data_IF_952389844599
#
_entry.id   IF_952389844599
#
_cell.length_a   1.000
_cell.length_b   1.000
_cell.length_c   1.000
_cell.angle_alpha   90.00
_cell.angle_beta   90.00
_cell.angle_gamma   90.00
#
_symmetry.space_group_name_H-M   'P 1'
#
loop_
_entity.id
_entity.type
_entity.pdbx_description
1 polymer ?
#
# COMPACT_ATOMS: atom_id res chain seq x y z
N UNK A 1 14.17 -34.77 -23.61
CA UNK A 1 13.78 -33.92 -22.86
C UNK A 1 13.49 -34.79 -21.75
N UNK A 2 14.54 -35.00 -20.45
CA UNK A 2 14.37 -36.05 -19.43
C UNK A 2 13.39 -35.62 -18.42
N UNK A 3 12.49 -36.78 -17.84
CA UNK A 3 11.58 -37.00 -16.94
C UNK A 3 11.78 -36.17 -15.58
N UNK A 4 12.93 -36.44 -14.90
CA UNK A 4 13.61 -35.66 -13.92
C UNK A 4 13.62 -34.58 -14.00
N UNK A 5 13.56 -33.74 -14.90
CA UNK A 5 13.44 -32.03 -15.01
C UNK A 5 12.05 -31.66 -14.08
N UNK A 6 10.82 -32.34 -14.46
CA UNK A 6 9.41 -32.77 -14.43
C UNK A 6 9.46 -32.61 -12.79
N UNK A 7 9.92 -34.04 -12.39
CA UNK A 7 9.98 -34.18 -10.85
C UNK A 7 10.46 -33.39 -9.92
N UNK A 8 11.52 -32.72 -10.69
CA UNK A 8 12.52 -31.75 -9.50
C UNK A 8 11.35 -30.32 -9.20
N UNK A 9 10.01 -30.25 -9.68
CA UNK A 9 9.05 -29.34 -9.30
C UNK A 9 8.39 -29.85 -8.36
N UNK A 10 8.41 -31.30 -8.33
CA UNK A 10 7.03 -31.54 -7.16
C UNK A 10 7.04 -31.38 -5.67
N UNK A 11 8.27 -31.93 -5.08
CA UNK A 11 8.33 -31.90 -3.59
C UNK A 11 8.43 -30.24 -3.09
N UNK A 12 8.23 -29.49 -3.89
CA UNK A 12 8.75 -28.05 -3.70
C UNK A 12 7.52 -27.28 -3.26
N UNK A 13 6.14 -27.92 -3.67
CA UNK A 13 5.06 -26.78 -3.31
C UNK A 13 4.42 -26.90 -1.64
N UNK A 14 5.00 -27.33 -0.91
CA UNK A 14 4.99 -27.58 0.38
C UNK A 14 6.18 -26.77 1.44
N UNK A 15 6.68 -25.87 1.63
CA UNK A 15 7.23 -24.98 2.39
C UNK A 15 8.24 -23.86 2.27
N UNK A 16 7.87 -22.22 2.32
CA UNK A 16 9.11 -21.66 3.09
C UNK A 16 8.43 -20.41 3.47
N UNK A 17 8.83 -19.34 4.63
CA UNK A 17 8.92 -17.28 4.08
C UNK A 17 8.10 -17.14 5.77
N UNK A 18 8.47 -15.71 6.00
CA UNK A 18 8.05 -15.16 7.27
C UNK A 18 9.44 -14.59 7.55
N UNK A 19 10.25 -13.62 8.19
CA UNK A 19 10.15 -12.17 8.27
C UNK A 19 10.51 -11.28 8.59
N UNK A 20 10.34 -9.77 9.10
CA UNK A 20 9.74 -9.09 9.82
C UNK A 20 9.96 -7.56 9.85
N UNK A 21 9.44 -6.55 10.57
CA UNK A 21 9.63 -5.16 10.49
C UNK A 21 9.00 -4.43 11.67
N UNK A 22 9.33 -3.21 12.32
CA UNK A 22 9.40 -2.13 12.62
C UNK A 22 8.86 -0.71 12.29
N UNK A 23 7.88 0.09 13.08
CA UNK A 23 7.93 1.46 12.51
C UNK A 23 7.00 2.49 14.10
N UNK A 24 7.25 3.72 13.42
CA UNK A 24 6.67 4.95 14.67
C UNK A 24 6.04 5.96 13.69
N UNK A 25 4.95 6.63 14.66
CA UNK A 25 4.14 7.55 14.04
C UNK A 25 4.86 9.39 14.01
N UNK A 26 3.55 9.83 13.75
CA UNK A 26 3.73 11.44 13.55
C UNK A 26 2.31 11.53 14.09
N UNK A 27 1.98 13.15 14.14
CA UNK A 27 0.91 13.70 14.84
C UNK A 27 1.13 15.26 14.03
N UNK A 28 -0.80 15.29 13.77
CA UNK A 28 -0.55 16.87 13.40
C UNK A 28 -1.82 17.20 13.79
N UNK A 29 -1.71 18.88 14.01
CA UNK A 29 -2.72 19.43 14.26
C UNK A 29 -3.64 20.35 13.51
N UNK A 30 -4.76 20.84 13.92
CA UNK A 30 -5.58 21.23 13.26
C UNK A 30 -5.76 22.60 13.11
N UNK A 31 -5.81 23.43 11.82
CA UNK A 31 -5.80 25.25 11.82
C UNK A 31 -7.34 25.72 11.88
N UNK A 32 -7.57 26.76 12.42
CA UNK A 32 -8.92 27.51 12.22
C UNK A 32 -8.83 29.05 11.19
N UNK A 33 -9.74 29.19 10.78
CA UNK A 33 -9.88 30.42 9.88
C UNK A 33 -9.95 31.82 10.69
N UNK A 34 -9.14 32.21 10.51
CA UNK A 34 -8.82 33.39 11.60
C UNK A 34 -7.70 33.81 12.47
N UNK A 35 -7.10 32.13 12.31
CA UNK A 35 -5.79 32.11 13.04
C UNK A 35 -4.82 32.25 12.35
N UNK A 36 -4.70 33.34 12.25
CA UNK A 36 -3.46 34.33 11.22
C UNK A 36 -2.17 34.13 11.58
N UNK A 37 -1.65 34.23 12.99
CA UNK A 37 -0.33 34.36 13.46
C UNK A 37 -0.20 32.88 13.76
N UNK A 38 -1.35 31.53 13.83
CA UNK A 38 -0.98 30.24 13.76
C UNK A 38 -0.50 29.86 15.29
N UNK A 39 -1.19 30.82 16.40
CA UNK A 39 -0.99 30.60 17.89
C UNK A 39 -2.15 29.65 18.85
N UNK A 40 -2.82 29.05 17.31
CA UNK A 40 -4.52 28.38 17.21
C UNK A 40 -5.26 28.22 17.90
N UNK A 41 -5.85 29.53 18.41
CA UNK A 41 -6.90 30.53 18.93
C UNK A 41 -7.36 31.50 18.01
N UNK A 42 -8.16 31.57 17.18
CA UNK A 42 -8.99 32.44 16.58
C UNK A 42 -9.58 33.38 17.71
N UNK A 43 -8.80 34.72 17.42
CA UNK A 43 -8.98 35.86 18.70
C UNK A 43 -8.88 37.35 18.07
N UNK A 44 -8.99 37.70 18.87
CA UNK A 44 -8.80 39.92 18.98
C UNK A 44 -7.34 40.07 18.79
N UNK A 45 -6.20 39.28 18.73
CA UNK A 45 -4.73 39.34 18.61
C UNK A 45 -4.84 39.47 16.59
N UNK A 46 -5.10 38.32 16.07
CA UNK A 46 -5.69 37.99 14.55
C UNK A 46 -6.66 39.08 14.28
N UNK A 47 -7.75 39.61 14.94
CA UNK A 47 -8.33 41.34 13.91
C UNK A 47 -7.53 41.58 13.96
N UNK A 48 -6.91 42.48 15.33
CA UNK A 48 -5.93 43.24 15.10
C UNK A 48 -5.03 43.27 13.96
N UNK A 49 -4.07 41.81 13.69
CA UNK A 49 -3.37 41.71 12.64
C UNK A 49 -3.67 41.92 10.99
N UNK A 50 -5.00 41.66 11.10
CA UNK A 50 -5.72 41.57 9.69
C UNK A 50 -6.10 43.34 9.92
N UNK A 51 -6.69 43.88 10.58
CA UNK A 51 -6.48 44.76 10.14
C UNK A 51 -5.68 45.81 9.91
N UNK A 52 -4.08 45.50 10.70
CA UNK A 52 -3.03 46.57 10.51
C UNK A 52 -2.55 46.00 9.05
N UNK A 53 -2.64 44.48 8.71
CA UNK A 53 -2.38 44.45 6.71
C UNK A 53 -2.92 45.26 6.03
N UNK A 54 -4.48 45.12 6.46
CA UNK A 54 -5.85 45.96 5.28
C UNK A 54 -5.02 47.39 5.17
N UNK A 55 -4.62 47.82 6.42
CA UNK A 55 -4.50 49.50 6.79
C UNK A 55 -3.12 49.47 5.43
N UNK A 56 -2.16 48.62 5.36
CA UNK A 56 -0.85 48.55 4.74
C UNK A 56 0.26 49.13 5.72
N UNK A 57 0.16 48.80 6.92
CA UNK A 57 1.01 48.72 7.98
C UNK A 57 2.56 47.72 7.60
N UNK A 58 3.88 48.49 7.27
CA UNK A 58 5.17 47.49 7.16
C UNK A 58 5.43 46.69 8.36
N UNK A 59 5.46 45.52 7.80
CA UNK A 59 6.40 44.95 9.04
C UNK A 59 5.11 43.94 9.47
N UNK A 60 4.11 43.81 9.14
CA UNK A 60 2.65 42.67 9.23
C UNK A 60 2.85 41.19 8.86
N UNK A 61 3.29 40.40 9.31
CA UNK A 61 2.91 39.25 9.31
C UNK A 61 1.84 38.57 9.41
N UNK A 62 1.18 37.55 8.66
CA UNK A 62 0.11 37.11 8.64
C UNK A 62 -0.26 36.06 7.56
N UNK A 63 -0.80 34.92 7.80
CA UNK A 63 -1.78 33.70 7.13
C UNK A 63 -2.68 34.27 6.73
N UNK A 64 -2.16 34.63 5.13
CA UNK A 64 -3.17 35.16 3.93
C UNK A 64 -4.40 34.17 3.70
N UNK A 65 -3.99 33.02 3.89
CA UNK A 65 -4.98 32.29 3.68
C UNK A 65 -6.28 31.80 4.40
N UNK A 66 -6.03 32.11 5.66
CA UNK A 66 -6.91 31.89 6.85
C UNK A 66 -7.52 33.61 7.28
N UNK A 67 -6.93 34.63 6.58
CA UNK A 67 -7.48 35.99 6.72
C UNK A 67 -8.97 36.62 6.12
N UNK A 68 -9.30 35.56 4.68
CA UNK A 68 -10.65 36.45 4.17
C UNK A 68 -11.16 35.09 4.78
N UNK A 69 -11.79 35.78 5.70
CA UNK A 69 -13.06 34.92 6.84
C UNK A 69 -14.40 35.31 6.52
N UNK A 70 -14.75 36.55 5.41
CA UNK A 70 -15.97 36.85 4.67
C UNK A 70 -16.26 35.60 3.79
N UNK A 71 -15.27 35.67 2.92
CA UNK A 71 -14.84 34.66 1.86
C UNK A 71 -15.71 36.13 0.53
N UNK A 72 -15.34 37.05 0.67
CA UNK A 72 -15.56 37.59 -0.50
C UNK A 72 -14.17 38.21 -1.87
N UNK A 73 -13.12 37.43 -1.16
CA UNK A 73 -11.90 37.45 -1.85
C UNK A 73 -11.29 38.80 -1.73
N UNK A 74 -11.26 39.40 -0.20
CA UNK A 74 -10.75 40.62 0.05
C UNK A 74 -10.13 40.55 1.52
N UNK A 75 -8.85 40.37 2.14
CA UNK A 75 -8.77 40.87 3.45
C UNK A 75 -8.75 42.19 3.79
N UNK A 76 -9.71 42.32 4.71
CA UNK A 76 -9.75 43.22 5.04
C UNK A 76 -10.87 44.30 6.25
N UNK A 77 -11.40 45.00 6.64
CA UNK A 77 -12.05 45.16 7.97
C UNK A 77 -13.67 44.37 8.42
N UNK A 78 -14.12 43.93 7.24
CA UNK A 78 -14.82 42.82 7.10
C UNK A 78 -14.66 41.33 8.42
N UNK A 79 -13.32 40.74 7.79
CA UNK A 79 -12.94 39.75 8.12
C UNK A 79 -12.06 40.07 9.61
N UNK A 80 -11.50 40.84 9.65
CA UNK A 80 -11.55 41.35 11.48
C UNK A 80 -12.58 41.41 11.88
N UNK A 81 -13.77 41.87 11.83
CA UNK A 81 -14.83 42.26 12.38
C UNK A 81 -15.55 40.96 12.71
N UNK A 82 -15.33 39.96 11.85
CA UNK A 82 -15.92 38.19 11.62
C UNK A 82 -15.13 37.81 13.03
N UNK A 83 -13.67 37.65 12.69
CA UNK A 83 -13.06 37.05 14.26
C UNK A 83 -13.08 38.15 14.97
N UNK A 84 -13.75 38.91 15.37
CA UNK A 84 -13.76 39.49 16.66
C UNK A 84 -15.09 38.85 16.80
N UNK A 85 -16.17 39.08 16.07
CA UNK A 85 -17.40 38.41 16.84
C UNK A 85 -17.31 36.52 17.02
N UNK A 86 -16.50 36.14 16.48
CA UNK A 86 -15.79 34.82 16.89
C UNK A 86 -15.12 34.48 18.11
N UNK A 87 -14.30 35.47 17.85
CA UNK A 87 -13.34 36.01 19.93
C UNK A 87 -14.27 36.18 20.82
N UNK A 88 -15.74 36.47 20.63
CA UNK A 88 -16.59 36.57 22.08
C UNK A 88 -17.73 36.02 21.48
N UNK A 89 -18.20 35.04 20.85
CA UNK A 89 -18.85 33.81 20.83
C UNK A 89 -19.95 34.48 20.35
N UNK A 90 -20.14 35.73 19.53
CA UNK A 90 -21.49 35.65 18.74
C UNK A 90 -21.39 35.37 17.45
N UNK A 91 -20.43 34.66 16.33
CA UNK A 91 -20.40 33.97 15.40
C UNK A 91 -19.69 32.47 16.13
N UNK A 92 -19.97 31.52 15.40
CA UNK A 92 -19.15 30.28 15.56
C UNK A 92 -17.64 30.34 15.15
N UNK A 93 -16.66 30.04 15.09
CA UNK A 93 -15.70 29.49 15.14
C UNK A 93 -15.52 28.88 13.26
N UNK A 94 -15.09 29.47 12.28
CA UNK A 94 -15.63 28.94 10.82
C UNK A 94 -14.43 28.13 10.96
N UNK A 95 -14.40 26.54 10.74
CA UNK A 95 -13.45 25.99 10.85
C UNK A 95 -13.02 25.79 8.69
N UNK A 96 -11.95 25.53 8.44
CA UNK A 96 -11.45 25.74 7.22
C UNK A 96 -11.56 23.90 7.07
N UNK A 97 -12.47 23.55 6.37
CA UNK A 97 -12.18 21.97 5.93
C UNK A 97 -11.37 22.51 4.70
N UNK A 98 -10.48 22.37 5.24
CA UNK A 98 -9.08 22.23 4.29
C UNK A 98 -9.40 21.34 3.25
N UNK A 99 -9.45 21.56 1.78
CA UNK A 99 -9.64 21.25 0.96
C UNK A 99 -9.28 19.42 0.95
N UNK A 100 -10.05 18.42 1.32
CA UNK A 100 -9.57 17.23 1.63
C UNK A 100 -8.75 16.62 1.41
N UNK A 101 -7.31 16.61 1.34
CA UNK A 101 -6.55 16.10 0.47
C UNK A 101 -6.15 14.51 1.01
N UNK A 102 -5.48 14.09 0.43
CA UNK A 102 -5.17 12.47 0.98
C UNK A 102 -4.23 11.88 1.68
N UNK A 103 -3.71 13.12 2.23
CA UNK A 103 -3.55 12.46 4.02
C UNK A 103 -4.78 13.00 4.90
N UNK A 104 -5.03 13.07 4.15
CA UNK A 104 -6.79 13.70 5.40
C UNK A 104 -7.59 12.34 5.12
N UNK A 105 -7.43 11.44 4.24
CA UNK A 105 -8.31 10.67 3.86
C UNK A 105 -8.56 9.25 5.36
N UNK A 106 -9.73 8.85 5.15
CA UNK A 106 -9.89 7.87 5.92
C UNK A 106 -9.50 6.63 5.05
N UNK A 107 -10.10 5.37 5.83
CA UNK A 107 -8.96 4.34 5.33
C UNK A 107 -10.01 3.54 4.18
N UNK A 108 -11.33 4.17 3.93
CA UNK A 108 -12.00 3.84 2.89
C UNK A 108 -11.77 5.13 1.80
N UNK A 109 -11.56 5.60 1.89
CA UNK A 109 -11.15 6.81 0.61
C UNK A 109 -9.69 6.42 0.44
N UNK A 110 -8.74 6.18 1.49
CA UNK A 110 -7.02 6.30 0.99
C UNK A 110 -7.04 4.09 -0.31
N UNK A 111 -8.10 3.69 0.94
CA UNK A 111 -8.49 2.37 -0.15
C UNK A 111 -8.66 2.35 -1.75
N UNK A 112 -9.56 3.13 -1.22
CA UNK A 112 -10.40 4.29 -3.13
C UNK A 112 -9.22 4.65 -4.10
N UNK A 113 -8.56 5.70 -3.52
CA UNK A 113 -7.07 6.56 -4.14
C UNK A 113 -6.40 5.59 -4.81
N UNK A 114 -6.17 4.67 -4.10
CA UNK A 114 -5.11 3.73 -4.24
C UNK A 114 -5.39 2.72 -5.21
N UNK A 115 -6.86 2.09 -5.40
CA UNK A 115 -7.16 1.49 -6.29
C UNK A 115 -7.95 2.24 -7.60
N UNK A 116 -7.93 3.55 -7.65
CA UNK A 116 -8.25 4.34 -8.58
C UNK A 116 -7.13 4.84 -9.42
N UNK A 117 -6.41 5.04 -8.47
CA UNK A 117 -4.99 5.39 -9.61
C UNK A 117 -4.19 4.16 -10.44
N UNK A 118 -4.60 3.08 -9.74
CA UNK A 118 -4.37 1.59 -10.30
C UNK A 118 -5.49 1.58 -11.56
N UNK A 119 -6.67 1.59 -12.00
CA UNK A 119 -7.81 2.16 -12.93
C UNK A 119 -7.14 2.74 -13.58
N UNK A 120 -6.75 4.23 -13.14
CA UNK A 120 -6.43 5.26 -13.87
C UNK A 120 -5.28 5.15 -14.98
N UNK A 121 -4.46 4.53 -14.41
CA UNK A 121 -2.97 3.94 -15.17
C UNK A 121 -3.10 2.86 -16.26
N UNK A 122 -3.75 1.86 -15.87
CA UNK A 122 -4.66 0.54 -16.45
C UNK A 122 -5.22 1.21 -17.71
N UNK A 123 -6.25 2.28 -17.73
CA UNK A 123 -6.63 2.96 -19.08
C UNK A 123 -5.88 4.53 -19.48
N UNK A 124 -5.04 4.60 -19.37
CA UNK A 124 -4.59 5.31 -19.82
C UNK A 124 -3.64 4.90 -21.79
N UNK A 125 -4.38 5.93 -22.25
CA UNK A 125 -3.83 5.92 -24.25
C UNK A 125 -2.32 4.96 -24.07
N UNK A 126 -1.59 5.16 -23.40
CA UNK A 126 -0.63 4.43 -23.18
C UNK A 126 0.40 4.52 -22.01
N UNK A 127 0.72 3.13 -21.30
CA UNK A 127 1.53 3.18 -20.51
C UNK A 127 2.90 2.20 -20.33
N UNK A 128 3.83 2.42 -19.88
CA UNK A 128 4.63 1.01 -19.71
C UNK A 128 4.95 1.02 -18.50
N UNK A 129 4.58 -0.46 -17.90
CA UNK A 129 4.78 -0.74 -16.84
C UNK A 129 6.29 -1.74 -16.80
N UNK A 130 7.49 -1.18 -16.20
CA UNK A 130 8.44 -2.18 -15.82
C UNK A 130 8.06 -2.77 -14.41
N UNK A 131 7.92 -4.44 -14.33
CA UNK A 131 8.01 -4.74 -13.04
C UNK A 131 9.02 -5.76 -12.74
N UNK A 132 9.21 -5.85 -12.03
CA UNK A 132 10.69 -6.83 -11.32
C UNK A 132 9.58 -7.77 -10.11
N UNK A 133 9.98 -8.89 -9.57
CA UNK A 133 9.49 -9.63 -8.41
C UNK A 133 10.87 -10.63 -8.23
N UNK A 134 11.01 -10.59 -7.03
CA UNK A 134 12.05 -11.55 -6.12
C UNK A 134 10.79 -12.87 -5.16
N UNK A 135 11.83 -13.29 -5.05
CA UNK A 135 10.97 -14.79 -3.93
C UNK A 135 12.20 -15.19 -3.23
N UNK A 136 12.45 -14.61 -1.74
CA UNK A 136 13.64 -15.13 -1.17
C UNK A 136 13.12 -15.79 0.04
N UNK A 137 13.50 -17.10 0.20
CA UNK A 137 12.72 -18.50 0.19
C UNK A 137 13.66 -19.59 0.72
N UNK A 138 13.09 -20.27 1.70
CA UNK A 138 13.94 -20.91 2.52
C UNK A 138 13.35 -22.11 3.50
N UNK A 139 13.07 -23.10 3.84
CA UNK A 139 13.17 -24.40 4.24
C UNK A 139 13.91 -23.84 5.90
N UNK A 140 13.64 -23.99 6.95
CA UNK A 140 14.23 -23.99 8.64
C UNK A 140 14.59 -25.44 8.82
N UNK A 141 12.85 -26.48 8.76
CA UNK A 141 12.94 -27.80 8.71
C UNK A 141 12.30 -28.34 8.26
N UNK A 142 13.07 -29.89 7.56
CA UNK A 142 12.47 -30.18 6.40
C UNK A 142 12.59 -32.01 7.21
N UNK A 143 11.96 -33.08 6.99
CA UNK A 143 11.56 -34.00 7.17
C UNK A 143 11.69 -35.11 5.67
N UNK A 144 12.28 -36.29 5.92
CA UNK A 144 13.79 -36.59 6.14
C UNK A 144 14.72 -35.21 6.46
N UNK A 145 15.37 -35.00 7.78
CA UNK A 145 15.97 -33.50 7.30
C UNK A 145 17.82 -33.73 6.62
N UNK A 146 18.26 -34.87 6.59
CA UNK A 146 19.53 -34.91 5.29
C UNK A 146 18.87 -34.02 4.03
N UNK A 147 17.84 -34.09 3.17
CA UNK A 147 17.15 -33.59 2.26
C UNK A 147 17.07 -31.96 2.39
N UNK A 148 17.43 -31.23 3.75
CA UNK A 148 17.13 -29.69 3.95
C UNK A 148 17.86 -29.07 2.89
N UNK A 149 19.03 -29.49 2.58
CA UNK A 149 19.98 -28.49 2.17
C UNK A 149 19.54 -28.90 0.45
N UNK A 150 19.51 -30.00 0.03
CA UNK A 150 18.77 -29.98 -1.28
C UNK A 150 17.41 -29.46 -1.94
N UNK A 151 16.26 -29.34 -0.68
CA UNK A 151 15.80 -28.77 -0.80
C UNK A 151 15.65 -27.31 -1.30
N UNK A 152 16.49 -26.86 -0.28
CA UNK A 152 16.89 -25.59 -0.31
C UNK A 152 17.31 -24.98 -1.57
N UNK A 153 18.27 -25.66 -1.91
CA UNK A 153 19.27 -25.63 -3.55
C UNK A 153 17.91 -25.68 -4.21
N UNK A 154 17.19 -26.24 -4.37
CA UNK A 154 16.30 -26.37 -5.35
C UNK A 154 15.30 -25.59 -5.46
N UNK A 155 15.14 -24.71 -4.15
CA UNK A 155 14.00 -23.55 -4.07
C UNK A 155 14.94 -22.14 -4.42
N UNK A 156 16.13 -21.90 -3.89
CA UNK A 156 17.04 -20.96 -4.49
C UNK A 156 17.21 -21.08 -6.25
N UNK A 157 17.40 -22.07 -6.79
CA UNK A 157 17.15 -22.35 -8.30
C UNK A 157 16.13 -22.19 -9.25
N UNK A 158 15.00 -22.13 -8.02
CA UNK A 158 13.84 -21.74 -8.98
C UNK A 158 13.21 -20.37 -8.88
N UNK A 159 13.47 -19.99 -7.22
CA UNK A 159 12.83 -18.57 -6.66
C UNK A 159 13.60 -17.70 -7.62
N UNK A 160 14.15 -17.68 -8.55
CA UNK A 160 14.88 -16.97 -9.34
C UNK A 160 14.25 -15.18 -9.36
N UNK A 161 14.58 -13.94 -9.31
CA UNK A 161 14.37 -12.78 -9.72
C UNK A 161 13.94 -12.39 -10.80
N UNK A 162 12.26 -11.95 -11.47
CA UNK A 162 11.78 -11.83 -12.66
C UNK A 162 11.65 -10.47 -12.66
N UNK A 163 11.84 -9.91 -13.87
CA UNK A 163 12.62 -8.20 -14.70
C UNK A 163 11.55 -8.34 -16.24
N UNK A 164 10.45 -7.98 -15.98
CA UNK A 164 9.42 -7.67 -17.57
C UNK A 164 9.38 -6.18 -17.66
N UNK A 165 9.18 -6.14 -18.70
CA UNK A 165 8.65 -4.74 -19.17
C UNK A 165 7.58 -4.75 -20.41
N UNK A 166 6.37 -3.94 -19.91
CA UNK A 166 5.28 -3.68 -20.74
C UNK A 166 4.82 -2.69 -21.04
N UNK A 167 4.30 -1.97 -22.24
CA UNK A 167 3.15 -1.32 -22.79
C UNK A 167 2.44 -1.55 -22.74
N UNK A 168 1.07 -1.03 -22.56
CA UNK A 168 -0.20 -1.09 -23.04
C UNK A 168 -1.14 0.22 -23.07
N UNK A 169 -2.20 0.04 -24.04
CA UNK A 169 -2.84 0.82 -24.79
C UNK A 169 -4.13 0.82 -24.52
N UNK A 170 -4.57 1.61 -23.58
CA UNK A 170 -6.37 1.33 -22.70
C UNK A 170 -6.83 0.29 -22.37
N UNK A 171 -5.79 -1.06 -22.22
CA UNK A 171 -6.05 -2.04 -22.34
C UNK A 171 -5.57 -2.65 -20.34
N UNK A 172 -6.95 -2.54 -19.76
CA UNK A 172 -6.85 -2.61 -18.36
C UNK A 172 -6.90 -4.15 -17.83
N UNK A 173 -7.86 -5.26 -18.57
CA UNK A 173 -7.82 -6.63 -18.43
C UNK A 173 -6.38 -7.05 -18.78
N UNK A 174 -5.33 -6.76 -19.20
CA UNK A 174 -4.63 -6.99 -19.52
C UNK A 174 -2.98 -6.78 -18.54
N UNK A 175 -3.21 -5.18 -18.65
CA UNK A 175 -2.20 -4.89 -17.57
C UNK A 175 -2.32 -5.49 -16.06
N UNK A 176 -3.76 -5.04 -15.30
CA UNK A 176 -4.36 -6.15 -14.39
C UNK A 176 -3.91 -7.82 -14.06
N UNK A 177 -3.25 -8.03 -15.46
CA UNK A 177 -3.27 -9.50 -15.21
C UNK A 177 -1.69 -9.58 -15.22
N UNK A 178 -1.03 -8.58 -16.02
CA UNK A 178 0.38 -8.41 -15.95
C UNK A 178 0.82 -7.80 -14.67
N UNK A 179 0.27 -6.94 -13.89
CA UNK A 179 0.82 -6.29 -12.82
C UNK A 179 0.21 -7.17 -11.69
N UNK A 180 -1.12 -6.01 -11.23
CA UNK A 180 -2.21 -6.91 -9.98
C UNK A 180 -3.97 -6.23 -10.20
N UNK A 181 -4.66 -6.97 -9.47
CA UNK A 181 -5.96 -6.30 -9.08
C UNK A 181 -6.00 -4.92 -8.92
N UNK A 182 -7.23 -4.33 -8.99
CA UNK A 182 -7.29 -3.10 -8.47
C UNK A 182 -8.47 -3.09 -7.82
N UNK A 183 -8.87 -3.80 -6.80
CA UNK A 183 -10.18 -4.62 -6.39
C UNK A 183 -10.08 -4.65 -5.05
N UNK A 184 -8.71 -3.75 -3.98
CA UNK A 184 -8.94 -4.12 -2.58
C UNK A 184 -10.27 -3.54 -1.75
N UNK A 185 -10.60 -4.28 -0.95
CA UNK A 185 -11.34 -3.78 -0.20
C UNK A 185 -10.63 -3.59 1.58
N UNK A 186 -11.41 -2.36 2.15
CA UNK A 186 -10.80 -1.72 3.13
C UNK A 186 -11.08 -2.53 4.11
N UNK A 187 -12.31 -3.16 4.52
CA UNK A 187 -12.17 -4.49 5.16
C UNK A 187 -10.83 -5.57 5.31
N UNK A 188 -10.00 -5.31 3.98
CA UNK A 188 -8.64 -6.19 4.15
C UNK A 188 -7.56 -5.00 4.86
N UNK A 189 -7.62 -3.94 5.13
CA UNK A 189 -6.60 -3.29 5.02
C UNK A 189 -6.67 -2.95 7.00
N UNK A 190 -5.54 -3.74 7.41
CA UNK A 190 -4.96 -3.37 9.22
C UNK A 190 -4.48 -2.31 9.20
N UNK A 191 -3.97 -0.92 8.78
CA UNK A 191 -3.41 -0.01 8.66
C UNK A 191 -2.99 0.54 7.62
N UNK A 192 -3.24 2.17 7.60
CA UNK A 192 -2.43 2.49 6.31
C UNK A 192 -2.18 4.07 6.60
N UNK A 193 -1.22 4.62 6.01
CA UNK A 193 -0.77 6.29 5.79
C UNK A 193 -0.86 6.70 5.15
N UNK A 194 -1.22 7.76 4.48
CA UNK A 194 -0.61 8.59 3.18
C UNK A 194 -0.07 10.07 3.66
N UNK A 195 1.09 10.16 3.47
CA UNK A 195 2.16 11.10 3.34
C UNK A 195 2.09 12.10 1.78
N UNK A 196 2.21 13.33 2.30
CA UNK A 196 2.64 13.89 1.02
C UNK A 196 4.17 14.36 0.30
N UNK A 197 4.33 14.02 -1.00
CA UNK A 197 5.94 14.38 -1.16
C UNK A 197 5.85 15.00 -2.69
N UNK A 198 7.38 15.55 -2.55
CA UNK A 198 7.05 16.50 -3.84
C UNK A 198 6.45 16.37 -4.83
N UNK A 199 6.36 15.19 -5.52
CA UNK A 199 5.43 14.75 -6.14
C UNK A 199 4.12 14.36 -6.70
N UNK A 200 3.57 14.31 -5.22
CA UNK A 200 2.30 13.88 -4.67
C UNK A 200 2.37 13.94 -3.76
N UNK A 201 1.64 12.69 -3.89
CA UNK A 201 1.74 11.80 -2.22
C UNK A 201 2.08 10.13 -2.49
N UNK A 202 2.10 9.90 -1.28
CA UNK A 202 2.86 8.36 -0.91
C UNK A 202 1.65 7.58 -0.36
N UNK A 203 1.17 6.86 -0.28
CA UNK A 203 0.17 5.64 0.08
C UNK A 203 0.51 4.79 0.53
N UNK A 204 0.90 4.08 1.88
CA UNK A 204 1.47 2.93 2.16
C UNK A 204 0.21 2.18 2.91
N UNK A 205 0.13 0.77 2.59
CA UNK A 205 -1.20 0.43 2.71
C UNK A 205 -0.62 -1.38 3.78
N UNK A 206 -1.22 -1.51 4.93
CA UNK A 206 -0.67 -3.03 5.68
C UNK A 206 -1.88 -3.51 5.72
N UNK A 207 -1.78 -4.96 5.06
CA UNK A 207 -3.01 -6.00 5.05
C UNK A 207 -3.38 -6.37 6.16
N UNK A 208 -4.63 -6.91 6.48
CA UNK A 208 -4.67 -7.99 7.36
C UNK A 208 -3.84 -9.48 7.36
N UNK A 209 -3.31 -10.03 7.95
CA UNK A 209 -2.98 -11.19 8.09
C UNK A 209 -3.93 -12.30 7.86
N UNK A 210 -3.66 -13.55 6.97
CA UNK A 210 -4.36 -14.21 6.01
C UNK A 210 -3.40 -15.76 6.66
N UNK A 211 -4.44 -16.94 6.80
CA UNK A 211 -4.17 -18.05 6.84
C UNK A 211 -4.73 -19.01 5.78
N UNK A 212 -4.73 -19.38 4.90
CA UNK A 212 -5.03 -20.39 4.70
C UNK A 212 -4.46 -21.72 3.69
N UNK A 213 -5.29 -22.74 3.10
CA UNK A 213 -5.12 -23.84 2.97
C UNK A 213 -4.38 -23.95 1.28
N UNK A 214 -3.42 -25.02 0.80
CA UNK A 214 -2.93 -25.10 -0.75
C UNK A 214 -4.20 -25.03 -1.71
N UNK A 215 -5.31 -25.44 -1.27
CA UNK A 215 -6.38 -25.17 -1.88
C UNK A 215 -7.13 -23.79 -2.24
N UNK A 216 -6.82 -22.96 -1.47
CA UNK A 216 -7.59 -21.50 -1.19
C UNK A 216 -6.54 -20.51 -1.13
N UNK A 217 -7.24 -19.45 -2.40
CA UNK A 217 -6.59 -18.34 -2.27
C UNK A 217 -6.57 -17.38 -0.83
N UNK A 218 -5.91 -16.65 -0.04
CA UNK A 218 -6.46 -15.53 0.62
C UNK A 218 -6.72 -14.32 -0.15
N UNK A 219 -7.73 -14.24 0.50
CA UNK A 219 -8.98 -13.23 -0.48
C UNK A 219 -8.82 -11.66 0.03
N UNK A 220 -7.47 -11.10 0.33
CA UNK A 220 -7.52 -9.70 0.61
C UNK A 220 -6.06 -9.46 -0.26
N UNK A 221 -5.11 -10.11 0.12
CA UNK A 221 -3.62 -10.61 -0.73
C UNK A 221 -4.55 -11.24 -1.75
N UNK A 222 -5.17 -11.66 -2.44
CA UNK A 222 -5.85 -11.56 -3.74
C UNK A 222 -6.48 -10.61 -4.57
N UNK A 223 -6.59 -9.38 -3.74
CA UNK A 223 -7.52 -7.79 -4.42
C UNK A 223 -6.12 -6.90 -5.00
N UNK A 224 -4.88 -7.59 -4.20
CA UNK A 224 -4.09 -5.96 -4.22
C UNK A 224 -2.54 -6.67 -4.73
N UNK A 225 -2.69 -7.78 -4.72
CA UNK A 225 -1.22 -8.59 -4.92
C UNK A 225 -1.02 -10.14 -5.76
N UNK A 226 0.21 -10.58 -5.48
CA UNK A 226 0.23 -12.08 -6.39
C UNK A 226 0.70 -13.11 -5.44
N UNK A 227 -0.29 -13.55 -4.70
CA UNK A 227 0.28 -14.58 -3.75
C UNK A 227 -0.08 -15.71 -4.24
N UNK A 228 0.52 -17.10 -3.83
CA UNK A 228 1.28 -18.29 -4.76
C UNK A 228 -0.22 -19.02 -4.67
N UNK A 229 -0.04 -19.01 -6.29
CA UNK A 229 -1.45 -19.84 -7.16
C UNK A 229 -0.47 -20.90 -7.42
N UNK A 230 -1.68 -22.07 -8.68
CA UNK A 230 -1.54 -23.54 -8.92
C UNK A 230 -0.72 -24.52 -7.85
N UNK A 231 -0.55 -24.38 -6.61
CA UNK A 231 0.30 -25.60 -5.76
C UNK A 231 -0.89 -26.94 -5.55
N UNK A 232 -2.05 -26.76 -6.11
CA UNK A 232 -2.72 -28.04 -6.06
C UNK A 232 -2.85 -28.80 -6.82
N UNK A 233 -2.54 -27.85 -8.78
CA UNK A 233 -2.38 -28.64 -9.36
C UNK A 233 -1.07 -28.80 -9.75
N UNK A 234 -0.17 -28.69 -9.30
CA UNK A 234 1.00 -29.23 -8.87
C UNK A 234 1.68 -30.51 -8.17
N UNK A 235 0.92 -30.46 -7.01
CA UNK A 235 0.51 -31.74 -5.95
C UNK A 235 -0.01 -32.52 -6.93
N UNK A 236 -1.50 -32.34 -7.38
CA UNK A 236 -1.87 -33.53 -8.69
C UNK A 236 -1.17 -34.03 -9.38
N UNK A 237 -0.49 -33.12 -10.57
CA UNK A 237 0.34 -33.42 -11.43
C UNK A 237 1.56 -33.87 -10.93
N UNK A 238 1.81 -33.73 -9.91
CA UNK A 238 3.25 -35.37 -9.56
C UNK A 238 2.60 -36.08 -8.55
N UNK A 239 1.78 -36.69 -8.38
CA UNK A 239 1.25 -37.54 -7.50
C UNK A 239 1.06 -37.14 -6.24
N UNK A 240 1.31 -36.01 -5.55
CA UNK A 240 1.64 -35.51 -4.10
C UNK A 240 0.25 -35.33 -3.43
N UNK A 241 0.02 -36.05 -2.66
CA UNK A 241 -0.63 -36.23 -1.42
C UNK A 241 -0.48 -35.14 -0.16
N UNK A 242 -1.06 -33.78 -0.03
CA UNK A 242 -1.16 -33.20 1.11
C UNK A 242 -2.01 -33.43 1.84
N UNK A 243 -1.73 -33.55 3.13
CA UNK A 243 -2.21 -34.08 4.43
C UNK A 243 -2.91 -32.71 5.14
N UNK A 244 -1.82 -31.99 5.28
CA UNK A 244 -2.49 -30.83 5.69
C UNK A 244 -1.48 -29.61 4.83
N UNK A 245 -1.89 -28.31 5.33
CA UNK A 245 -1.14 -27.21 5.06
C UNK A 245 -0.99 -25.90 5.78
N UNK A 246 -0.54 -24.85 5.62
CA UNK A 246 -0.97 -23.71 6.42
C UNK A 246 0.05 -22.25 5.07
N UNK A 247 -0.69 -21.50 4.60
CA UNK A 247 -0.18 -21.03 3.43
C UNK A 247 -0.54 -19.57 4.83
N UNK A 248 0.15 -18.77 5.82
CA UNK A 248 0.23 -17.74 6.32
C UNK A 248 0.59 -16.72 5.49
N UNK A 249 0.08 -15.07 4.96
CA UNK A 249 0.12 -14.20 4.77
C UNK A 249 0.02 -12.73 5.15
N UNK A 250 1.18 -12.57 6.69
CA UNK A 250 0.94 -12.26 7.58
C UNK A 250 1.09 -10.87 8.06
N UNK A 251 0.36 -10.37 6.39
CA UNK A 251 0.12 -8.71 6.43
C UNK A 251 1.07 -8.03 4.75
N UNK A 252 0.91 -8.31 4.25
CA UNK A 252 1.52 -7.97 2.75
C UNK A 252 1.60 -6.03 3.30
N UNK A 253 2.50 -5.40 2.83
CA UNK A 253 2.79 -4.21 2.75
C UNK A 253 2.81 -3.52 1.29
N UNK A 254 1.78 -2.49 0.81
CA UNK A 254 1.85 -2.38 -0.08
C UNK A 254 2.63 -0.97 0.10
N UNK A 255 3.14 -0.37 -0.94
CA UNK A 255 3.72 0.97 -1.23
C UNK A 255 3.27 1.68 -2.48
N UNK A 256 2.28 3.06 -2.88
CA UNK A 256 2.53 3.50 -4.10
C UNK A 256 2.88 4.55 -3.80
N UNK A 257 3.70 5.72 -5.12
CA UNK A 257 3.84 7.00 -5.10
C UNK A 257 2.97 7.26 -6.20
N UNK A 258 2.47 8.61 -5.84
CA UNK A 258 1.08 8.75 -6.77
C UNK A 258 1.45 10.19 -6.83
N UNK A 259 1.15 10.92 -8.08
CA UNK A 259 1.48 12.39 -8.63
C UNK A 259 0.40 13.31 -7.91
N UNK A 260 0.33 14.90 -7.98
CA UNK A 260 -1.02 15.52 -7.83
C UNK A 260 -1.88 15.29 -8.72
N UNK A 261 -1.74 14.48 -10.23
CA UNK A 261 -2.61 14.20 -10.98
C UNK A 261 -3.30 12.89 -11.04
N UNK A 262 -3.17 12.21 -9.52
CA UNK A 262 -3.33 11.16 -9.19
C UNK A 262 -2.75 10.13 -10.35
N UNK A 263 -1.73 10.03 -11.16
CA UNK A 263 -0.93 8.48 -12.24
C UNK A 263 0.04 8.37 -10.88
N UNK A 264 -0.37 6.94 -10.81
CA UNK A 264 0.85 6.05 -9.97
C UNK A 264 2.30 6.20 -10.81
N UNK A 265 3.50 6.31 -9.97
CA UNK A 265 4.67 6.50 -10.68
C UNK A 265 5.43 5.24 -10.17
N UNK A 266 5.00 4.67 -8.97
CA UNK A 266 6.04 3.09 -8.45
C UNK A 266 4.80 2.35 -7.64
N UNK A 267 5.04 1.19 -7.33
CA UNK A 267 4.27 0.51 -6.78
C UNK A 267 5.23 -0.98 -5.82
N UNK A 268 5.07 -0.88 -4.77
CA UNK A 268 6.39 -1.53 -4.22
C UNK A 268 5.05 -2.43 -3.30
N UNK A 269 5.62 -4.16 -3.39
CA UNK A 269 4.65 -5.06 -2.58
C UNK A 269 5.59 -5.90 -1.81
N UNK A 270 5.47 -5.73 -0.67
CA UNK A 270 6.40 -6.30 0.27
C UNK A 270 5.71 -7.33 0.94
N UNK A 271 5.44 -8.84 0.83
CA UNK A 271 5.03 -9.69 1.06
C UNK A 271 5.16 -10.71 1.89
N UNK A 272 4.98 -10.59 3.36
CA UNK A 272 5.61 -11.69 4.08
C UNK A 272 4.63 -12.75 3.94
N UNK A 273 4.59 -14.30 3.13
CA UNK A 273 4.11 -15.57 3.07
C UNK A 273 4.90 -16.34 4.89
N UNK A 274 4.23 -17.18 4.72
CA UNK A 274 4.33 -18.37 5.45
C UNK A 274 4.37 -19.91 5.14
N UNK A 275 4.87 -20.81 5.85
CA UNK A 275 4.19 -22.24 5.12
C UNK A 275 4.71 -23.42 6.29
N UNK A 276 3.80 -24.01 6.67
CA UNK A 276 4.09 -25.18 6.85
C UNK A 276 3.27 -26.08 6.53
N UNK A 277 3.96 -27.53 5.94
CA UNK A 277 2.78 -28.17 5.35
C UNK A 277 3.32 -30.01 5.92
N UNK A 278 2.34 -30.87 5.54
CA UNK A 278 2.36 -32.13 5.50
C UNK A 278 2.29 -33.32 4.30
N UNK A 279 2.73 -33.83 3.94
CA UNK A 279 2.49 -34.37 2.50
C UNK A 279 3.23 -36.02 2.12
N UNK A 280 2.36 -36.91 1.34
CA UNK A 280 3.04 -38.32 1.10
C UNK A 280 3.64 -37.83 -0.64
N UNK A 281 4.41 -38.75 -1.01
CA UNK A 281 5.35 -38.32 -1.83
C UNK A 281 5.75 -40.10 -2.27
N UNK A 282 4.76 -40.72 -3.10
CA UNK A 282 5.01 -42.21 -2.92
C UNK A 282 4.95 -42.75 -1.58
N UNK A 283 6.18 -43.96 -1.01
CA UNK A 283 5.87 -44.09 0.09
C UNK A 283 6.23 -43.27 0.91
N UNK A 284 6.89 -42.23 0.79
CA UNK A 284 7.44 -41.68 1.87
C UNK A 284 6.47 -40.20 2.50
N UNK A 285 6.68 -40.07 3.80
CA UNK A 285 5.79 -38.76 4.24
C UNK A 285 7.06 -37.65 4.17
N UNK A 286 6.72 -36.58 3.98
CA UNK A 286 7.45 -35.70 4.15
C UNK A 286 6.56 -34.16 4.96
N UNK A 287 7.69 -33.70 5.47
CA UNK A 287 6.81 -32.57 6.63
C UNK A 287 8.07 -31.48 6.44
N UNK A 288 7.46 -29.88 5.89
CA UNK A 288 8.55 -29.08 5.94
C UNK A 288 7.79 -27.86 6.52
N UNK A 289 8.28 -27.00 7.10
CA UNK A 289 8.23 -25.46 7.64
C UNK A 289 9.44 -24.78 7.40
N UNK A 290 9.13 -23.02 6.81
CA UNK A 290 10.54 -22.12 6.55
C UNK A 290 9.97 -20.64 7.10
N UNK A 291 11.18 -19.75 6.55
CA UNK A 291 11.14 -18.11 6.68
C UNK A 291 11.84 -17.40 5.08
N UNK A 292 11.45 -16.45 5.07
CA UNK A 292 11.75 -15.37 3.73
C UNK A 292 11.13 -14.45 3.52
N UNK A 293 10.67 -13.84 2.15
CA UNK A 293 10.04 -12.82 1.52
C UNK A 293 9.40 -12.74 0.30
N UNK A 294 8.14 -12.46 0.01
CA UNK A 294 7.77 -12.27 -1.66
C UNK A 294 8.15 -10.56 -1.93
N UNK A 295 8.64 -9.90 -3.13
CA UNK A 295 8.86 -8.57 -3.48
C UNK A 295 8.04 -8.43 -4.97
N UNK A 296 7.34 -7.57 -5.11
CA UNK A 296 6.79 -6.78 -6.24
C UNK A 296 7.22 -5.05 -6.59
N UNK A 297 8.37 -4.44 -7.16
CA UNK A 297 8.99 -3.58 -7.52
C UNK A 297 8.50 -3.28 -8.93
N UNK A 298 7.70 -1.97 -9.05
CA UNK A 298 7.15 -1.26 -10.47
C UNK A 298 6.86 0.23 -10.84
N UNK A 299 7.42 0.27 -11.71
CA UNK A 299 7.38 1.82 -11.95
C UNK A 299 6.51 2.09 -13.71
N UNK A 300 5.78 3.20 -13.18
CA UNK A 300 5.25 3.76 -14.84
C UNK A 300 5.03 4.52 -15.63
N UNK A 301 5.49 4.60 -16.74
CA UNK A 301 5.71 5.67 -17.62
C UNK A 301 5.00 5.51 -18.91
N UNK A 302 3.90 7.01 -18.95
CA UNK A 302 2.98 7.46 -19.61
C UNK A 302 3.44 7.70 -21.37
#
# INVERSE_FOLDING_TARGET
MNKLVKTGLSLMTAAAIAASASASAVSFAAGYMGDVDNDGSVNSVDALAILKYSVGIDGVEIDTKKADVDGDGKINSSDALKVLNISVGVEDPIIIDDEKTPVDYDKEEAVKYYNDALKKAYASESVTIEKKTDINVKLDKFKPSLLLGTVNSLIEKNAVPTQSTKTFKANPAEAEKFLVPTALEATGVKSYTVTKTDKGYKVTIALVGEVVDYKTMPKYNSQASLPIAGIADLAQKNNITVKSSKLDYSGTVITAEIDNDGNILTLNHTMPLAVEAKATYGLTNVEGSGSGQYTLDATFTY
#
